data_IF_160865850274
#
_entry.id   IF_160865850274
#
_cell.length_a   1.000
_cell.length_b   1.000
_cell.length_c   1.000
_cell.angle_alpha   90.00
_cell.angle_beta   90.00
_cell.angle_gamma   90.00
#
_symmetry.space_group_name_H-M   'P 1'
#
loop_
_entity.id
_entity.type
_entity.pdbx_description
1 polymer ?
#
# COMPACT_ATOMS: atom_id res chain seq x y z
N UNK A 1 -28.41 -12.79 -18.79
CA UNK A 1 -27.34 -13.57 -19.26
C UNK A 1 -26.47 -14.00 -17.37
N UNK A 2 -26.40 -15.04 -17.18
CA UNK A 2 -25.93 -14.86 -15.75
C UNK A 2 -25.13 -16.51 -15.54
N UNK A 3 -24.33 -16.35 -16.50
CA UNK A 3 -23.81 -18.20 -16.73
C UNK A 3 -22.34 -17.94 -16.55
N UNK A 4 -22.15 -17.92 -14.87
CA UNK A 4 -21.06 -18.03 -14.03
C UNK A 4 -22.31 -19.13 -13.20
N UNK A 5 -22.69 -20.26 -13.63
CA UNK A 5 -23.47 -21.21 -12.81
C UNK A 5 -22.84 -21.75 -11.58
N UNK A 6 -23.63 -21.65 -10.40
CA UNK A 6 -23.20 -21.64 -9.02
C UNK A 6 -22.29 -22.37 -8.56
N UNK A 7 -22.17 -23.69 -9.40
CA UNK A 7 -21.37 -25.03 -9.73
C UNK A 7 -20.00 -24.59 -9.83
N UNK A 8 -19.83 -23.41 -11.19
CA UNK A 8 -18.40 -23.13 -11.52
C UNK A 8 -17.76 -21.91 -10.70
N UNK A 9 -18.86 -21.23 -9.80
CA UNK A 9 -18.43 -20.55 -8.50
C UNK A 9 -17.44 -21.54 -7.37
N UNK A 10 -18.30 -22.58 -6.99
CA UNK A 10 -17.82 -23.70 -6.07
C UNK A 10 -16.65 -23.95 -6.80
N UNK A 11 -16.90 -24.46 -7.64
CA UNK A 11 -15.31 -25.51 -8.13
C UNK A 11 -14.32 -24.29 -8.36
N UNK A 12 -14.13 -22.78 -9.05
CA UNK A 12 -13.04 -22.09 -8.60
C UNK A 12 -13.02 -21.54 -7.19
N UNK A 13 -13.92 -21.66 -6.18
CA UNK A 13 -13.87 -21.41 -4.92
C UNK A 13 -12.68 -22.82 -4.39
N UNK A 14 -13.21 -23.78 -4.82
CA UNK A 14 -12.45 -24.65 -3.79
C UNK A 14 -11.00 -25.18 -4.78
N UNK A 15 -10.91 -24.71 -5.74
CA UNK A 15 -9.16 -24.50 -6.86
C UNK A 15 -8.75 -23.54 -6.22
N UNK A 16 -9.05 -22.31 -5.44
CA UNK A 16 -8.22 -21.00 -5.41
C UNK A 16 -8.20 -21.79 -3.67
N UNK A 17 -8.98 -22.15 -2.63
CA UNK A 17 -8.50 -22.17 -1.62
C UNK A 17 -7.29 -23.49 -1.02
N UNK A 18 -7.42 -24.99 -2.11
CA UNK A 18 -6.39 -26.11 -2.47
C UNK A 18 -5.29 -25.25 -2.95
N UNK A 19 -4.53 -23.88 -3.57
CA UNK A 19 -4.11 -23.27 -3.83
C UNK A 19 -3.04 -23.29 -3.21
N UNK A 20 -1.53 -23.71 -3.11
CA UNK A 20 -0.58 -23.57 -1.88
C UNK A 20 -0.07 -21.76 -2.32
N UNK A 21 -0.12 -20.96 -1.35
CA UNK A 21 0.28 -19.33 -1.53
C UNK A 21 2.13 -19.83 -1.90
N UNK A 22 1.73 -19.30 -3.42
CA UNK A 22 3.12 -19.89 -3.81
C UNK A 22 4.55 -19.63 -3.91
N UNK A 23 5.28 -20.75 -3.88
CA UNK A 23 6.98 -20.39 -3.40
C UNK A 23 7.26 -19.36 -4.00
N UNK A 24 8.31 -19.02 -3.77
CA UNK A 24 9.56 -17.41 -3.69
C UNK A 24 9.89 -18.47 -4.66
N UNK A 25 10.36 -17.65 -5.54
CA UNK A 25 11.18 -17.79 -7.07
C UNK A 25 12.64 -17.49 -6.75
N UNK A 26 13.64 -18.64 -6.94
CA UNK A 26 15.34 -18.37 -6.66
C UNK A 26 15.68 -16.88 -7.57
N UNK A 27 14.54 -16.07 -8.27
CA UNK A 27 15.10 -14.68 -9.11
C UNK A 27 14.34 -13.43 -8.19
N UNK A 28 14.26 -13.73 -7.16
CA UNK A 28 13.56 -12.48 -6.20
C UNK A 28 11.94 -12.26 -7.38
N UNK A 29 11.52 -12.39 -7.84
CA UNK A 29 10.91 -12.22 -8.51
C UNK A 29 9.36 -12.50 -7.94
N UNK A 30 8.30 -11.93 -7.42
CA UNK A 30 7.43 -12.21 -7.08
C UNK A 30 6.50 -12.74 -8.08
N UNK A 31 6.68 -14.18 -8.09
CA UNK A 31 5.74 -14.58 -8.54
C UNK A 31 4.22 -14.85 -8.44
N UNK A 32 3.12 -13.53 -8.56
CA UNK A 32 2.17 -13.41 -8.62
C UNK A 32 0.88 -14.17 -9.46
N UNK A 33 0.30 -15.32 -8.72
CA UNK A 33 -0.80 -15.76 -9.44
C UNK A 33 -1.92 -14.81 -10.03
N UNK A 34 -2.03 -15.04 -11.35
CA UNK A 34 -2.97 -13.80 -12.16
C UNK A 34 -4.36 -14.37 -11.45
N UNK A 35 -4.59 -15.19 -11.11
CA UNK A 35 -6.17 -15.69 -10.71
C UNK A 35 -6.16 -14.57 -9.03
N UNK A 36 -5.54 -14.34 -8.84
CA UNK A 36 -5.66 -13.41 -7.41
C UNK A 36 -6.07 -12.40 -7.28
N UNK A 37 -5.71 -11.75 -9.07
CA UNK A 37 -5.60 -10.02 -9.36
C UNK A 37 -7.60 -9.93 -8.82
N UNK A 38 -8.19 -11.21 -9.47
CA UNK A 38 -9.90 -11.09 -9.45
C UNK A 38 -10.17 -10.52 -7.79
N UNK A 39 -9.50 -11.25 -7.14
CA UNK A 39 -9.87 -10.51 -5.50
C UNK A 39 -9.48 -8.92 -5.77
N UNK A 40 -9.85 -8.46 -6.27
CA UNK A 40 -9.60 -6.47 -6.66
C UNK A 40 -10.82 -6.71 -7.16
N UNK A 41 -11.73 -7.38 -7.87
CA UNK A 41 -12.97 -7.35 -8.44
C UNK A 41 -14.35 -7.48 -7.52
N UNK A 42 -15.13 -6.31 -7.04
CA UNK A 42 -16.02 -7.04 -6.36
C UNK A 42 -17.13 -8.03 -6.38
N UNK A 43 -17.84 -7.91 -7.86
CA UNK A 43 -18.55 -9.05 -8.15
C UNK A 43 -18.04 -10.36 -8.04
N UNK A 44 -16.37 -10.35 -8.62
CA UNK A 44 -15.89 -12.02 -8.14
C UNK A 44 -15.75 -12.15 -6.88
N UNK A 45 -15.81 -11.16 -5.79
CA UNK A 45 -15.43 -11.54 -4.09
C UNK A 45 -16.84 -11.89 -3.40
N UNK A 46 -17.61 -11.21 -4.39
CA UNK A 46 -19.06 -11.67 -3.70
C UNK A 46 -19.14 -12.82 -4.27
N UNK A 47 -19.29 -13.45 -5.12
CA UNK A 47 -19.62 -14.79 -5.47
C UNK A 47 -18.59 -15.95 -5.30
N UNK A 48 -17.37 -15.16 -4.95
CA UNK A 48 -16.50 -16.75 -4.82
C UNK A 48 -15.07 -15.59 -3.21
N UNK A 49 -15.70 -15.92 -2.34
CA UNK A 49 -15.13 -14.97 -1.07
C UNK A 49 -13.62 -15.44 -0.73
N UNK A 50 -13.54 -16.64 -1.09
CA UNK A 50 -12.32 -17.83 -1.22
C UNK A 50 -11.03 -16.77 -2.03
N UNK A 51 -10.86 -16.11 -3.07
CA UNK A 51 -10.14 -14.97 -3.18
C UNK A 51 -9.83 -13.91 -2.51
N UNK A 52 -10.45 -13.21 -1.68
CA UNK A 52 -10.23 -11.96 -0.78
C UNK A 52 -9.60 -12.93 0.64
N UNK A 53 -10.04 -14.11 0.85
CA UNK A 53 -9.42 -14.94 2.09
C UNK A 53 -7.91 -15.56 2.01
N UNK A 54 -8.38 -15.82 0.32
CA UNK A 54 -6.43 -16.11 -0.01
C UNK A 54 -5.90 -14.90 -0.13
N UNK A 55 -6.29 -14.13 -0.76
CA UNK A 55 -5.30 -12.88 -0.61
C UNK A 55 -4.83 -12.54 0.95
N UNK A 56 -5.10 -12.47 1.80
CA UNK A 56 -5.27 -12.06 2.92
C UNK A 56 -3.94 -12.78 3.74
N UNK A 57 -3.80 -14.41 3.10
CA UNK A 57 -2.74 -15.39 3.36
C UNK A 57 -1.48 -14.92 2.48
N UNK A 58 -1.62 -13.87 2.01
CA UNK A 58 -0.21 -13.41 0.94
C UNK A 58 0.43 -12.65 2.23
N UNK A 59 2.09 -12.91 1.17
CA UNK A 59 3.24 -12.60 1.87
C UNK A 59 3.24 -11.02 1.29
N UNK A 60 3.38 -9.97 1.94
CA UNK A 60 3.30 -8.40 1.59
C UNK A 60 4.14 -8.54 0.37
N UNK A 61 4.90 -8.62 -0.44
CA UNK A 61 5.49 -8.51 -1.11
C UNK A 61 4.80 -9.56 -2.53
N UNK A 62 3.93 -10.20 -2.23
CA UNK A 62 3.09 -10.72 -3.09
C UNK A 62 1.78 -10.24 -3.41
N UNK A 63 1.09 -9.64 -1.63
CA UNK A 63 0.18 -9.05 -1.87
C UNK A 63 0.32 -7.96 -2.83
N UNK A 64 1.35 -7.10 -2.55
CA UNK A 64 1.86 -5.72 -2.99
C UNK A 64 1.69 -5.56 -5.12
N UNK A 65 2.39 -7.10 -5.58
CA UNK A 65 2.35 -7.55 -6.86
C UNK A 65 0.50 -7.85 -7.08
N UNK A 66 0.10 -8.42 -6.58
CA UNK A 66 -1.52 -8.13 -6.91
C UNK A 66 -2.10 -7.00 -7.24
N UNK A 67 -1.77 -6.24 -6.32
CA UNK A 67 -2.41 -4.78 -6.03
C UNK A 67 -1.99 -3.85 -7.20
N UNK A 68 -0.95 -3.78 -7.49
CA UNK A 68 0.41 -3.38 -8.45
C UNK A 68 -0.44 -3.53 -9.91
N UNK A 69 -0.98 -5.26 -10.14
CA UNK A 69 -1.88 -5.19 -11.38
C UNK A 69 -3.18 -4.83 -11.60
N UNK A 70 -4.07 -4.90 -10.30
CA UNK A 70 -5.36 -4.89 -10.40
C UNK A 70 -5.71 -4.22 -9.12
N UNK A 71 -5.41 -2.61 -9.04
CA UNK A 71 -5.51 -1.80 -7.67
C UNK A 71 -7.19 -1.64 -7.95
N UNK A 72 -7.16 -1.50 -6.80
CA UNK A 72 -8.82 -1.44 -5.78
C UNK A 72 -8.86 -1.25 -5.01
N UNK A 73 -9.87 -0.64 -4.45
CA UNK A 73 -10.70 0.14 -2.91
C UNK A 73 -10.26 -0.80 -1.95
N UNK A 74 -11.02 -2.27 -2.65
CA UNK A 74 -10.97 -3.34 -1.36
C UNK A 74 -8.93 -3.49 -1.02
N UNK A 75 -8.22 -2.73 -1.57
CA UNK A 75 -6.92 -3.75 -1.31
C UNK A 75 -6.54 -1.98 -0.02
N UNK A 76 -6.72 -0.77 0.44
CA UNK A 76 -6.56 0.02 0.86
C UNK A 76 -6.27 -0.13 2.31
N UNK A 77 -7.05 -0.90 2.77
CA UNK A 77 -7.27 -1.77 4.38
C UNK A 77 -5.87 -2.17 4.43
N UNK A 78 -5.08 -3.15 3.29
CA UNK A 78 -3.78 -3.50 3.56
C UNK A 78 -2.38 -2.87 3.37
N UNK A 79 -2.47 -1.41 2.88
CA UNK A 79 -1.23 -0.86 3.13
C UNK A 79 -0.76 -0.42 3.93
N UNK A 80 -1.71 -0.33 5.21
CA UNK A 80 -0.58 0.28 6.48
C UNK A 80 0.05 -1.47 6.45
N UNK A 81 -0.41 -1.97 6.86
CA UNK A 81 0.39 -3.71 7.15
C UNK A 81 1.15 -4.07 6.02
N UNK A 82 0.77 -3.16 4.76
CA UNK A 82 2.12 -4.23 3.83
C UNK A 82 3.50 -2.73 4.29
N UNK A 83 3.26 -1.53 4.53
CA UNK A 83 4.32 -0.61 4.73
C UNK A 83 4.69 -1.22 6.02
N UNK A 84 4.25 -1.38 7.20
CA UNK A 84 4.52 -1.70 8.49
C UNK A 84 5.82 -3.26 8.14
N UNK A 85 5.45 -3.43 7.24
CA UNK A 85 5.89 -5.07 7.08
C UNK A 85 7.59 -4.93 6.15
N UNK A 86 8.12 -4.00 6.07
CA UNK A 86 9.04 -3.75 5.07
C UNK A 86 10.00 -3.59 5.96
N UNK A 87 11.25 -5.06 5.48
CA UNK A 87 12.29 -5.24 6.38
C UNK A 87 13.73 -4.89 6.13
N UNK A 88 13.62 -3.47 5.14
CA UNK A 88 14.95 -2.93 4.49
C UNK A 88 14.26 -1.66 3.39
N UNK A 89 15.15 -1.04 2.72
CA UNK A 89 14.81 0.20 2.37
C UNK A 89 14.73 0.13 1.05
N UNK A 90 15.24 -0.86 0.21
CA UNK A 90 14.96 -1.53 -1.13
C UNK A 90 13.18 -1.73 -1.23
N UNK A 91 13.49 -2.72 -0.36
CA UNK A 91 11.81 -3.61 0.15
C UNK A 91 10.45 -2.79 0.31
N UNK A 92 11.39 -1.05 1.11
CA UNK A 92 10.41 -0.05 1.54
C UNK A 92 9.55 0.37 -0.06
N UNK A 93 10.43 1.08 -0.47
CA UNK A 93 10.36 1.54 -1.60
C UNK A 93 9.63 0.72 -2.80
N UNK A 94 10.16 -0.40 -2.85
CA UNK A 94 9.55 -1.12 -4.02
C UNK A 94 7.82 -1.60 -3.65
N UNK A 95 7.78 -1.88 -2.40
CA UNK A 95 6.45 -2.65 -1.61
C UNK A 95 5.39 -1.23 -1.88
N UNK A 96 5.72 0.26 -1.66
CA UNK A 96 5.45 1.64 -1.74
C UNK A 96 4.67 2.08 -3.40
N UNK A 97 5.64 1.68 -3.94
CA UNK A 97 5.81 1.40 -5.39
C UNK A 97 4.43 0.60 -6.02
N UNK A 98 4.46 -0.53 -5.68
CA UNK A 98 3.40 -1.52 -6.14
C UNK A 98 2.44 -1.62 -5.31
N UNK A 99 2.03 -1.11 -4.45
CA UNK A 99 1.42 -0.93 -3.57
C UNK A 99 0.69 0.22 -3.10
N UNK A 100 1.22 0.96 -2.50
CA UNK A 100 0.80 2.31 -2.31
C UNK A 100 0.56 3.31 -3.67
N UNK A 101 0.93 3.87 -4.13
CA UNK A 101 1.29 4.45 -5.52
C UNK A 101 0.10 4.40 -6.29
N UNK A 102 -0.06 2.93 -7.11
CA UNK A 102 -0.94 2.23 -7.56
C UNK A 102 -2.91 3.02 -6.97
N UNK A 103 -2.83 2.75 -5.60
CA UNK A 103 -4.27 2.72 -4.72
C UNK A 103 -4.39 4.32 -4.62
N UNK A 104 -3.29 5.33 -4.48
CA UNK A 104 -3.36 6.50 -4.16
C UNK A 104 -4.85 7.48 -4.39
N UNK A 105 -4.97 7.15 -5.45
CA UNK A 105 -6.78 7.97 -5.99
C UNK A 105 -7.74 6.85 -5.59
N UNK A 106 -7.78 5.69 -4.89
CA UNK A 106 -8.48 4.96 -4.18
C UNK A 106 -8.94 4.82 -2.91
N UNK A 107 -7.72 5.31 -1.97
CA UNK A 107 -7.54 5.74 -0.80
C UNK A 107 -8.81 6.24 -0.04
N UNK A 108 -9.67 6.22 0.52
CA UNK A 108 -10.79 6.54 1.33
C UNK A 108 -9.56 7.45 2.16
N UNK A 109 -10.54 8.56 3.18
CA UNK A 109 -10.08 9.77 3.73
C UNK A 109 -9.56 9.39 5.18
N UNK A 110 -10.38 8.35 5.77
CA UNK A 110 -10.54 7.52 6.94
C UNK A 110 -8.70 7.04 7.17
N UNK A 111 -8.42 6.17 6.23
CA UNK A 111 -7.40 5.78 6.37
C UNK A 111 -6.10 6.20 5.76
N UNK A 112 -5.98 7.37 5.05
CA UNK A 112 -4.91 8.40 4.92
C UNK A 112 -3.90 8.45 6.20
N UNK A 113 -4.39 8.48 7.45
CA UNK A 113 -4.02 8.38 8.58
C UNK A 113 -3.02 7.22 9.30
N UNK A 114 -4.16 6.15 8.90
CA UNK A 114 -3.13 4.98 9.48
C UNK A 114 -2.27 4.73 8.03
N UNK A 115 -2.06 4.94 7.14
CA UNK A 115 -1.13 4.41 5.81
C UNK A 115 0.16 5.22 6.45
N UNK A 116 0.23 6.98 6.54
CA UNK A 116 1.18 7.54 6.70
C UNK A 116 1.84 7.33 8.41
N UNK A 117 0.88 6.98 9.32
CA UNK A 117 1.40 6.00 10.68
C UNK A 117 2.37 5.63 10.25
N UNK A 118 2.04 4.01 9.52
CA UNK A 118 3.17 2.97 9.36
C UNK A 118 4.05 3.10 8.39
N UNK A 119 3.90 4.37 7.79
CA UNK A 119 5.17 4.69 6.79
C UNK A 119 6.07 5.61 8.28
N UNK A 120 5.78 6.31 8.54
CA UNK A 120 6.56 7.72 9.25
C UNK A 120 7.06 6.69 10.57
N UNK A 121 6.34 5.19 11.03
CA UNK A 121 6.96 4.73 12.26
C UNK A 121 7.94 3.45 11.66
N UNK A 122 7.87 3.29 10.55
CA UNK A 122 8.98 2.06 10.00
C UNK A 122 10.25 2.97 9.59
N UNK A 123 11.17 2.96 10.11
CA UNK A 123 12.53 3.40 9.81
C UNK A 123 13.25 2.96 7.92
N UNK A 124 12.10 1.85 7.82
CA UNK A 124 13.22 1.40 6.85
C UNK A 124 11.93 2.41 5.54
N UNK A 125 10.76 2.69 5.77
CA UNK A 125 9.87 3.37 4.98
C UNK A 125 10.12 4.73 5.08
N UNK A 126 10.73 5.27 6.11
CA UNK A 126 11.14 6.73 6.82
C UNK A 126 12.23 7.56 5.94
N UNK A 127 13.43 6.50 6.44
CA UNK A 127 14.90 6.67 6.09
C UNK A 127 15.65 6.06 4.56
N UNK A 128 14.49 5.54 3.72
CA UNK A 128 15.00 5.24 2.67
C UNK A 128 14.77 6.43 1.52
N UNK A 129 16.09 6.81 0.73
CA UNK A 129 16.00 7.72 -0.04
C UNK A 129 15.04 7.63 -1.17
N UNK A 130 14.76 6.82 -2.14
CA UNK A 130 13.49 6.81 -2.93
C UNK A 130 11.96 7.35 -2.61
N UNK A 131 11.89 7.24 -1.31
CA UNK A 131 10.53 7.53 -0.38
C UNK A 131 10.52 9.01 0.00
N UNK A 132 11.42 9.75 -0.09
CA UNK A 132 10.95 11.10 -0.02
C UNK A 132 10.12 11.85 -1.53
N UNK A 133 10.57 11.36 -2.73
CA UNK A 133 9.69 11.60 -3.62
C UNK A 133 8.43 10.88 -3.86
N UNK A 134 8.47 9.49 -3.60
CA UNK A 134 7.42 8.39 -3.13
C UNK A 134 6.31 9.29 -2.77
N UNK A 135 6.79 10.35 -1.32
CA UNK A 135 5.67 10.78 -0.66
C UNK A 135 4.92 12.20 -1.29
N UNK A 136 5.82 12.54 -2.06
CA UNK A 136 5.64 13.65 -3.07
C UNK A 136 4.26 12.61 -4.37
N UNK A 137 4.57 11.92 -5.18
CA UNK A 137 4.42 10.98 -6.08
C UNK A 137 2.80 10.56 -5.04
N UNK A 138 2.56 10.15 -3.89
CA UNK A 138 1.76 9.86 -3.48
C UNK A 138 0.29 10.80 -3.07
N UNK A 139 1.45 12.04 -2.75
CA UNK A 139 0.50 13.26 -2.09
C UNK A 139 -0.37 13.93 -3.91
N UNK A 140 0.69 13.38 -4.63
CA UNK A 140 -0.13 14.08 -6.22
C UNK A 140 -0.97 13.31 -6.89
N UNK A 141 -1.15 12.05 -6.81
CA UNK A 141 -2.02 11.31 -6.88
C UNK A 141 -3.70 11.46 -6.06
N UNK A 142 -3.01 11.14 -5.06
CA UNK A 142 -4.30 11.44 -4.09
C UNK A 142 -4.76 12.44 -4.39
N UNK A 143 -5.23 12.41 -5.30
CA UNK A 143 -5.46 14.43 -5.39
C UNK A 143 -6.90 15.02 -4.18
N UNK A 144 -8.16 14.03 -3.73
CA UNK A 144 -8.87 14.28 -2.94
C UNK A 144 -8.58 14.13 -1.45
N UNK A 145 -7.28 13.81 -1.04
CA UNK A 145 -6.47 13.98 -0.05
C UNK A 145 -5.78 14.66 0.53
N UNK A 146 -5.03 16.19 -0.95
CA UNK A 146 -4.68 16.49 -0.63
C UNK A 146 -4.10 17.66 0.52
N UNK A 147 -5.85 18.13 0.98
CA UNK A 147 -6.04 19.03 2.06
C UNK A 147 -6.19 18.31 3.25
N UNK A 148 -5.81 16.85 3.53
CA UNK A 148 -6.14 16.05 4.71
C UNK A 148 -5.31 16.24 5.90
N UNK A 149 -5.53 16.68 7.09
CA UNK A 149 -4.31 17.13 8.00
C UNK A 149 -3.36 16.25 8.18
N UNK A 150 -3.57 14.97 7.94
CA UNK A 150 -2.71 13.59 8.48
C UNK A 150 -1.57 13.83 7.43
N UNK A 151 -1.20 14.73 6.52
CA UNK A 151 0.07 15.04 5.89
C UNK A 151 1.08 16.10 6.48
N UNK A 152 0.43 17.01 7.32
CA UNK A 152 1.20 17.74 8.13
C UNK A 152 1.86 17.09 9.80
N UNK A 153 0.80 16.13 9.90
CA UNK A 153 1.21 15.17 10.89
C UNK A 153 2.37 14.35 10.56
N UNK A 154 1.67 13.34 9.43
CA UNK A 154 3.22 13.25 8.60
C UNK A 154 4.39 13.76 8.87
N UNK A 155 4.75 14.66 8.05
CA UNK A 155 5.86 15.36 7.93
C UNK A 155 6.19 15.85 9.15
N UNK A 156 5.34 16.60 10.31
CA UNK A 156 6.02 16.72 11.51
C UNK A 156 6.84 15.25 12.18
N UNK A 157 6.16 14.24 12.07
CA UNK A 157 6.31 12.79 12.66
C UNK A 157 7.44 12.24 11.84
N UNK A 158 7.78 12.03 11.13
CA UNK A 158 9.15 11.68 10.40
C UNK A 158 10.03 12.64 10.59
N UNK A 159 10.19 13.99 10.95
CA UNK A 159 11.27 15.13 10.91
C UNK A 159 11.49 14.84 12.50
N UNK A 160 10.77 14.45 13.71
CA UNK A 160 10.68 14.36 15.07
C UNK A 160 11.54 12.68 15.29
N UNK A 161 10.91 12.20 14.48
CA UNK A 161 11.81 10.69 14.53
C UNK A 161 13.12 10.78 13.74
N UNK A 162 13.28 11.57 13.23
CA UNK A 162 14.94 11.70 12.32
C UNK A 162 16.22 11.63 13.27
N UNK A 163 17.13 11.19 13.37
CA UNK A 163 18.12 10.76 14.27
C UNK A 163 19.21 11.65 13.67
N UNK A 164 19.54 12.30 12.26
CA UNK A 164 20.28 14.07 11.51
C UNK A 164 19.38 14.32 11.09
N UNK A 165 18.93 15.34 12.00
CA UNK A 165 17.84 16.88 10.70
C UNK A 165 18.45 16.74 9.46
N UNK A 166 19.68 16.66 9.22
CA UNK A 166 20.06 16.75 7.75
C UNK A 166 19.52 16.07 6.71
N UNK A 167 18.88 14.74 6.93
CA UNK A 167 18.27 13.33 6.16
C UNK A 167 17.19 13.14 6.34
N UNK A 168 16.22 12.74 5.21
CA UNK A 168 14.78 12.22 5.04
C UNK A 168 14.02 13.44 6.22
N UNK A 169 13.80 14.65 5.37
CA UNK A 169 13.24 15.57 6.13
C UNK A 169 11.71 15.85 5.21
N UNK A 170 11.32 15.37 4.21
CA UNK A 170 10.39 15.00 3.42
C UNK A 170 10.51 16.88 2.90
N UNK A 171 11.30 17.36 2.90
CA UNK A 171 11.59 18.86 2.32
C UNK A 171 10.36 19.33 1.52
N UNK A 172 10.37 18.44 -0.11
CA UNK A 172 9.60 18.77 -0.78
C UNK A 172 7.76 18.62 -0.79
N UNK A 173 7.95 17.31 -0.13
CA UNK A 173 6.15 17.42 0.24
C UNK A 173 6.29 18.24 1.34
N UNK A 174 6.79 18.64 2.33
CA UNK A 174 6.34 19.76 3.40
C UNK A 174 6.27 21.27 2.40
N UNK A 175 7.06 21.49 1.29
CA UNK A 175 7.04 22.83 0.99
C UNK A 175 5.61 22.49 -0.14
N UNK A 176 4.93 21.65 -0.72
CA UNK A 176 4.00 21.28 -1.36
C UNK A 176 2.88 21.70 -0.61
N UNK A 177 2.63 21.06 0.68
CA UNK A 177 1.44 20.99 1.93
C UNK A 177 2.25 22.16 2.41
N UNK A 178 2.60 23.16 1.94
CA UNK A 178 2.58 24.43 2.72
C UNK A 178 2.83 24.53 4.56
N UNK A 179 3.56 23.13 4.46
CA UNK A 179 3.66 22.79 6.23
C UNK A 179 5.05 23.84 6.77
N UNK A 180 4.75 24.40 7.96
CA UNK A 180 5.45 25.42 8.22
C UNK A 180 5.30 24.36 9.96
N UNK A 181 6.68 24.32 10.20
CA UNK A 181 7.14 23.99 11.66
C UNK A 181 6.29 25.21 12.73
N UNK A 182 6.00 24.82 13.92
CA UNK A 182 5.65 25.42 14.93
C UNK A 182 6.73 25.65 15.59
N UNK A 183 7.86 26.10 15.25
CA UNK A 183 8.50 26.33 16.26
C UNK A 183 8.94 27.78 15.60
N UNK A 184 8.62 28.32 15.21
CA UNK A 184 8.32 30.50 15.29
C UNK A 184 7.27 30.45 16.47
N UNK A 185 7.74 30.38 17.43
CA UNK A 185 6.90 31.08 18.84
C UNK A 185 8.13 31.35 19.58
N UNK A 186 8.72 32.45 19.05
CA UNK A 186 9.58 32.96 20.42
C UNK A 186 10.34 32.66 21.13
#
# INVERSE_FOLDING_TARGET
MDALNETVCQQIGTYVERRPALVTSASGAVAVDPLLTLAGVDAVRDRIPAFGSKFAELLPGQQAGVIERQPSAYFTDCLAPILAAAGGWRTAERLTTMAVIPCAHLIPPEQLASILTAWAENPQCREASGMTDLAVTFWTQATHLQFHPAWTAFVKRVRELALDPQWFQYEELAAVIGYKDGTNVS
#
